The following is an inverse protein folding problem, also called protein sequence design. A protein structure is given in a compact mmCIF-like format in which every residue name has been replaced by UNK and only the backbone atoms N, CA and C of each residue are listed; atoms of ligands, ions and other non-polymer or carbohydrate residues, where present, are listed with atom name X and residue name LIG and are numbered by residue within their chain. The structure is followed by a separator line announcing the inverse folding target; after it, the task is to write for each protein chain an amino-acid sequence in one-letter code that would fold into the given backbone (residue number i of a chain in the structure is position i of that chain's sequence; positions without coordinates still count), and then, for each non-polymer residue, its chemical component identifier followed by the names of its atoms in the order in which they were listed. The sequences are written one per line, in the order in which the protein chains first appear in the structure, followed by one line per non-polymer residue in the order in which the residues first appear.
data_IF_345762481963
#
_entry.id   IF_345762481963
#
_cell.length_a   1.000
_cell.length_b   1.000
_cell.length_c   1.000
_cell.angle_alpha   90.00
_cell.angle_beta   90.00
_cell.angle_gamma   90.00
#
_symmetry.space_group_name_H-M   'P 1'
#
loop_
_entity.id
_entity.type
_entity.pdbx_description
1 polymer ?
#
# COMPACT_ATOMS: atom_id res chain seq x y z
N UNK A 1 24.65 -19.90 -13.27
CA UNK A 1 22.90 -19.85 -12.92
C UNK A 1 22.37 -18.63 -11.93
N UNK A 2 21.45 -17.89 -12.11
CA UNK A 2 20.83 -17.11 -11.31
C UNK A 2 19.49 -18.07 -10.88
N UNK A 3 19.50 -18.65 -9.73
CA UNK A 3 18.76 -18.89 -9.01
C UNK A 3 17.05 -18.07 -9.17
N UNK A 4 16.18 -18.74 -9.28
CA UNK A 4 15.10 -17.56 -9.26
C UNK A 4 14.54 -17.32 -8.13
N UNK A 5 15.20 -16.10 -7.37
CA UNK A 5 14.37 -15.58 -6.05
C UNK A 5 12.93 -15.16 -6.97
N UNK A 6 12.06 -15.09 -6.49
CA UNK A 6 11.03 -14.90 -6.75
C UNK A 6 10.44 -13.16 -6.84
N UNK A 7 10.45 -12.48 -8.13
CA UNK A 7 10.45 -11.33 -8.11
C UNK A 7 9.06 -10.51 -7.30
N UNK A 8 8.30 -11.50 -7.20
CA UNK A 8 7.22 -11.42 -6.05
C UNK A 8 7.28 -10.84 -4.46
N UNK A 9 7.29 -10.12 -3.60
CA UNK A 9 6.93 -9.71 -2.48
C UNK A 9 5.18 -10.02 -1.96
N UNK A 10 5.13 -10.92 -1.23
CA UNK A 10 3.70 -11.32 -0.30
C UNK A 10 3.70 -11.26 0.80
N UNK A 11 3.24 -9.63 1.71
CA UNK A 11 3.44 -9.60 3.12
C UNK A 11 1.36 -9.53 3.52
N UNK A 12 1.11 -9.43 4.40
CA UNK A 12 -0.14 -9.68 4.81
C UNK A 12 -0.34 -9.47 6.34
N UNK A 13 -1.25 -9.02 6.71
CA UNK A 13 -1.85 -8.90 8.18
C UNK A 13 -2.89 -8.52 8.43
N UNK A 14 -3.48 -9.53 9.67
CA UNK A 14 -4.67 -8.80 10.24
C UNK A 14 -4.63 -7.72 10.80
N UNK A 15 -5.75 -6.74 10.67
CA UNK A 15 -6.30 -5.46 10.98
C UNK A 15 -7.07 -5.39 11.67
N UNK A 16 -6.75 -5.48 13.36
CA UNK A 16 -8.08 -5.44 14.59
C UNK A 16 -9.22 -4.33 14.18
N UNK A 17 -9.84 -3.87 12.67
CA UNK A 17 -10.53 -2.87 12.52
C UNK A 17 -11.43 -3.41 11.49
N UNK A 18 -12.60 -3.16 11.51
CA UNK A 18 -13.70 -3.23 10.47
C UNK A 18 -13.28 -3.23 8.79
N UNK A 19 -13.56 -3.34 7.72
CA UNK A 19 -13.37 -3.33 6.53
C UNK A 19 -13.56 -2.04 6.01
N UNK A 20 -14.60 -1.47 6.72
CA UNK A 20 -15.21 -0.07 6.05
C UNK A 20 -14.05 1.04 6.73
N UNK A 21 -13.51 0.91 7.75
CA UNK A 21 -12.16 1.31 8.57
C UNK A 21 -11.14 1.78 8.11
N UNK A 22 -10.85 -0.26 7.61
CA UNK A 22 -9.39 -0.39 6.80
C UNK A 22 -9.66 0.36 5.52
N UNK A 23 -10.22 0.06 4.64
CA UNK A 23 -10.84 0.42 3.38
C UNK A 23 -10.71 1.76 3.05
N UNK A 24 -10.97 2.50 4.09
CA UNK A 24 -10.78 4.30 4.40
C UNK A 24 -9.65 4.46 3.95
N UNK A 25 -8.81 4.06 4.12
CA UNK A 25 -6.80 3.96 4.06
C UNK A 25 -6.51 4.04 2.90
N UNK A 26 -6.94 3.10 2.06
CA UNK A 26 -6.64 1.78 1.18
C UNK A 26 -7.43 3.14 -0.51
N UNK A 27 -6.68 3.85 -0.31
CA UNK A 27 -7.17 5.01 -1.81
C UNK A 27 -4.85 5.88 -1.87
N UNK A 28 -4.74 5.85 -3.09
CA UNK A 28 -3.57 6.45 -3.36
C UNK A 28 -3.18 7.50 -3.08
N UNK A 29 -4.30 8.82 -2.75
CA UNK A 29 -3.93 10.11 -1.36
C UNK A 29 -4.33 9.58 -0.38
N UNK A 30 -4.64 8.51 0.22
CA UNK A 30 -4.70 8.94 1.91
C UNK A 30 -3.19 7.54 2.30
N UNK A 31 -3.17 7.18 1.56
CA UNK A 31 -1.89 5.85 2.53
C UNK A 31 -0.55 6.57 2.96
N UNK A 32 -0.21 8.10 2.65
CA UNK A 32 0.35 8.94 3.88
C UNK A 32 -0.23 9.00 5.11
N UNK A 33 -1.79 8.92 5.11
CA UNK A 33 -2.11 8.87 6.20
C UNK A 33 -2.06 7.71 7.35
N UNK A 34 -1.56 6.65 7.08
CA UNK A 34 -0.98 6.00 7.52
C UNK A 34 0.50 5.14 7.61
N UNK A 35 0.71 5.41 6.38
CA UNK A 35 2.09 4.69 6.29
C UNK A 35 3.18 6.05 6.73
N UNK A 36 4.24 6.14 7.32
CA UNK A 36 4.72 6.72 8.13
C UNK A 36 5.87 6.85 7.58
N UNK A 37 6.64 6.55 6.51
CA UNK A 37 7.55 6.59 5.64
C UNK A 37 7.43 7.58 4.41
N UNK A 38 5.95 7.65 4.04
CA UNK A 38 5.76 8.83 3.09
C UNK A 38 5.22 10.11 3.91
N UNK A 39 6.38 11.18 3.43
CA UNK A 39 5.90 12.33 3.91
C UNK A 39 4.47 13.23 3.20
N UNK A 40 4.42 13.21 2.21
CA UNK A 40 3.23 13.40 1.41
C UNK A 40 2.70 12.70 0.18
N UNK A 41 1.82 12.87 -0.23
CA UNK A 41 1.28 12.56 -1.69
C UNK A 41 0.52 13.77 -2.32
N UNK A 42 0.65 13.66 -3.40
CA UNK A 42 0.07 15.01 -4.11
C UNK A 42 -0.51 14.49 -5.46
N UNK A 43 -1.95 14.67 -5.80
CA UNK A 43 -2.03 14.20 -7.31
C UNK A 43 -1.61 15.27 -8.66
N UNK A 44 -0.98 14.58 -9.44
CA UNK A 44 -0.09 14.90 -10.73
C UNK A 44 -1.18 15.31 -11.71
N UNK A 45 -1.43 16.70 -11.59
CA UNK A 45 -2.25 17.49 -12.71
C UNK A 45 -1.94 17.16 -13.87
N UNK A 46 -2.28 17.61 -15.12
CA UNK A 46 -2.25 17.23 -16.28
C UNK A 46 -1.31 16.04 -17.27
N UNK A 47 -1.47 15.03 -16.32
CA UNK A 47 -1.57 13.82 -17.09
C UNK A 47 -2.89 13.23 -17.45
N UNK A 48 -2.56 12.75 -18.62
CA UNK A 48 -3.92 11.94 -19.29
C UNK A 48 -5.37 12.07 -18.72
N UNK A 49 -6.71 12.50 -19.11
CA UNK A 49 -7.62 12.60 -18.69
C UNK A 49 -8.34 11.41 -17.82
N UNK A 50 -8.03 10.16 -18.06
CA UNK A 50 -7.97 9.11 -18.20
C UNK A 50 -7.35 8.47 -16.72
N UNK A 51 -6.52 9.06 -16.45
CA UNK A 51 -5.67 8.13 -15.24
C UNK A 51 -5.15 8.81 -14.36
N UNK A 52 -5.79 8.46 -12.94
CA UNK A 52 -4.98 9.06 -11.87
C UNK A 52 -3.80 8.82 -11.61
N UNK A 53 -2.97 9.68 -11.19
CA UNK A 53 -1.51 9.93 -11.15
C UNK A 53 -1.22 10.43 -9.51
N UNK A 54 -0.28 9.51 -9.04
CA UNK A 54 0.01 10.22 -7.45
C UNK A 54 1.34 10.16 -7.42
N UNK A 55 2.29 11.80 -6.88
CA UNK A 55 3.47 11.66 -6.58
C UNK A 55 3.57 11.39 -5.05
N UNK A 56 3.98 10.65 -4.68
CA UNK A 56 4.65 10.25 -3.07
C UNK A 56 6.37 10.69 -2.99
N UNK A 57 6.11 11.51 -2.08
CA UNK A 57 7.37 12.11 -1.54
C UNK A 57 7.31 11.09 -0.22
N UNK A 58 8.71 10.60 0.05
CA UNK A 58 9.17 9.35 0.76
C UNK A 58 10.50 10.57 2.01
N UNK A 59 10.06 10.23 3.39
CA UNK A 59 10.83 11.08 4.13
C UNK A 59 12.37 10.77 4.04
N UNK A 60 12.71 9.54 3.18
CA UNK A 60 14.45 9.86 2.81
C UNK A 60 14.79 10.14 1.74
N UNK A 61 13.71 11.50 1.57
CA UNK A 61 14.31 12.31 0.01
C UNK A 61 13.81 11.34 -1.21
N UNK A 62 13.65 10.45 -1.33
CA UNK A 62 13.27 9.52 -2.40
C UNK A 62 11.29 10.36 -3.04
N UNK A 63 11.13 10.27 -4.00
CA UNK A 63 10.12 10.48 -4.89
C UNK A 63 9.03 9.42 -6.23
N UNK A 64 8.39 9.02 -6.12
CA UNK A 64 8.08 8.22 -6.99
C UNK A 64 6.59 8.82 -7.16
N UNK A 65 6.33 8.48 -8.59
CA UNK A 65 4.66 8.80 -9.45
C UNK A 65 4.70 7.49 -9.51
N UNK A 66 3.05 7.32 -9.27
CA UNK A 66 2.46 6.50 -9.05
C UNK A 66 1.55 6.53 -9.48
N UNK A 67 1.08 4.77 -10.98
CA UNK A 67 -0.32 5.20 -11.60
C UNK A 67 -1.39 4.28 -10.86
N UNK A 68 -2.56 4.42 -10.92
CA UNK A 68 -3.67 3.82 -10.34
C UNK A 68 -3.41 3.18 -11.91
N UNK A 69 -3.71 1.92 -11.91
CA UNK A 69 -4.26 0.73 -12.50
C UNK A 69 -5.69 0.38 -12.36
N UNK A 70 -6.10 0.36 -11.18
CA UNK A 70 -7.34 -0.32 -10.83
C UNK A 70 -7.98 0.36 -9.34
N UNK A 71 -9.16 0.32 -9.12
CA UNK A 71 -9.58 0.78 -7.69
C UNK A 71 -11.16 -0.26 -7.78
N UNK A 72 -11.28 -1.31 -7.04
CA UNK A 72 -12.67 -2.11 -7.44
C UNK A 72 -12.94 -2.02 -5.95
N UNK A 73 -13.91 -0.94 -5.61
CA UNK A 73 -14.95 -0.84 -4.30
C UNK A 73 -15.59 -2.24 -4.30
N UNK A 74 -15.73 -2.91 -4.88
CA UNK A 74 -17.08 -3.74 -5.05
C UNK A 74 -15.52 -5.27 -4.24
N UNK A 75 -14.66 -5.18 -4.65
CA UNK A 75 -13.78 -6.57 -4.40
C UNK A 75 -12.71 -5.64 -3.19
N UNK A 76 -12.41 -5.00 -2.74
CA UNK A 76 -11.86 -3.97 -1.81
C UNK A 76 -10.66 -4.46 -2.43
N UNK A 77 -10.05 -4.26 -3.44
CA UNK A 77 -8.38 -3.93 -3.23
C UNK A 77 -8.29 -2.60 -4.59
N UNK A 78 -7.31 -2.06 -4.38
CA UNK A 78 -6.56 -1.59 -5.44
C UNK A 78 -5.00 -1.73 -5.71
N UNK A 79 -4.67 -1.34 -7.15
CA UNK A 79 -3.51 -1.81 -7.71
C UNK A 79 -3.01 -0.76 -8.36
N UNK A 80 -1.56 -0.58 -8.42
CA UNK A 80 -0.65 0.92 -8.46
C UNK A 80 0.50 -0.07 -9.57
N UNK A 81 0.67 0.81 -10.33
CA UNK A 81 2.40 0.79 -10.66
C UNK A 81 2.84 2.26 -10.48
N UNK A 82 4.60 2.07 -10.26
CA UNK A 82 5.92 3.23 -10.53
C UNK A 82 6.06 3.17 -11.69
N UNK A 83 5.65 4.20 -12.46
CA UNK A 83 5.85 5.22 -13.53
C UNK A 83 7.30 5.71 -13.58
N UNK A 84 7.14 6.45 -12.57
CA UNK A 84 8.52 7.65 -12.52
C UNK A 84 8.84 7.63 -11.33
N UNK A 85 10.55 7.84 -10.77
CA UNK A 85 11.18 7.66 -9.45
C UNK A 85 11.99 8.74 -9.45
N UNK A 86 12.90 9.46 -8.49
CA UNK A 86 13.57 9.89 -8.16
C UNK A 86 14.27 9.64 -7.04
N UNK A 87 15.64 8.91 -6.12
CA UNK A 87 16.62 8.69 -7.90
C UNK A 87 15.75 7.56 -8.65
N UNK A 88 16.29 7.39 -9.66
CA UNK A 88 16.00 6.81 -10.33
C UNK A 88 15.75 4.81 -10.28
N UNK A 89 14.55 3.92 -10.36
CA UNK A 89 15.00 2.69 -10.35
C UNK A 89 15.91 1.86 -11.04
N UNK A 90 16.43 0.94 -10.17
CA UNK A 90 17.44 0.16 -11.05
C UNK A 90 16.61 -1.08 -11.60
N UNK A 91 15.42 -1.03 -11.64
CA UNK A 91 14.66 -2.22 -12.19
C UNK A 91 13.80 -1.41 -12.98
N UNK A 92 12.88 -2.32 -14.36
CA UNK A 92 11.95 -1.64 -15.22
C UNK A 92 10.69 -1.08 -15.13
N UNK A 93 10.07 -2.15 -13.46
CA UNK A 93 9.14 -2.15 -13.32
C UNK A 93 8.12 -2.52 -11.85
N UNK A 94 7.61 -2.16 -11.12
CA UNK A 94 6.35 -2.54 -10.31
C UNK A 94 5.29 -2.40 -10.03
N UNK A 95 4.43 -3.50 -10.38
CA UNK A 95 2.92 -3.71 -10.11
C UNK A 95 2.92 -3.87 -8.49
N UNK A 96 2.05 -3.11 -7.98
CA UNK A 96 1.65 -3.49 -6.13
C UNK A 96 -0.07 -3.41 -6.56
N UNK A 97 -0.70 -4.21 -5.69
CA UNK A 97 -1.88 -4.56 -5.18
C UNK A 97 -2.17 -4.70 -3.29
N UNK A 98 -2.69 -3.93 -3.24
CA UNK A 98 -3.38 -3.87 -1.67
C UNK A 98 -4.70 -4.38 -1.62
N UNK A 99 -5.21 -5.34 -1.38
CA UNK A 99 -6.18 -6.15 -1.32
C UNK A 99 -6.44 -6.55 0.56
N UNK A 100 -8.18 -6.19 0.77
CA UNK A 100 -8.41 -6.03 2.06
C UNK A 100 -9.56 -7.44 1.73
N UNK A 101 -9.98 -8.44 2.69
CA UNK A 101 -11.32 -9.39 2.96
C UNK A 101 -11.29 -8.90 4.20
N UNK A 102 -13.25 -8.80 4.78
CA UNK A 102 -13.67 -8.96 6.14
C UNK A 102 -13.11 -10.30 6.44
N UNK A 103 -12.70 -10.48 7.65
CA UNK A 103 -12.86 -11.55 8.44
C UNK A 103 -14.18 -11.58 9.25
N UNK A 104 -15.21 -12.54 8.73
CA UNK A 104 -16.06 -13.35 9.61
C UNK A 104 -16.74 -14.10 10.44
N UNK A 105 -15.20 -14.84 10.75
CA UNK A 105 -15.90 -15.09 11.96
C UNK A 105 -14.46 -15.76 12.53
N UNK A 106 -14.26 -16.91 13.52
CA UNK A 106 -13.31 -16.64 14.42
C UNK A 106 -12.92 -15.71 15.73
N UNK A 107 -11.08 -16.11 16.06
CA UNK A 107 -10.75 -15.01 16.85
C UNK A 107 -10.40 -13.77 16.40
N UNK A 108 -10.44 -13.68 15.21
CA UNK A 108 -10.51 -12.28 14.45
C UNK A 108 -11.40 -11.99 13.65
N UNK A 109 -12.79 -12.28 14.40
CA UNK A 109 -14.13 -11.66 13.91
C UNK A 109 -13.72 -10.60 14.02
N UNK A 110 -14.77 -9.57 13.34
CA UNK A 110 -15.17 -8.54 12.94
C UNK A 110 -13.92 -7.09 12.33
N UNK A 111 -12.60 -8.27 12.47
CA UNK A 111 -11.41 -7.52 11.70
C UNK A 111 -11.32 -7.38 9.96
N UNK A 112 -10.43 -7.03 9.64
CA UNK A 112 -9.55 -7.23 8.28
C UNK A 112 -8.56 -7.89 7.98
N UNK A 113 -8.55 -8.86 6.83
CA UNK A 113 -7.56 -9.33 6.88
C UNK A 113 -6.89 -8.32 4.90
N UNK A 114 -5.36 -7.72 5.36
CA UNK A 114 -4.85 -7.14 4.22
C UNK A 114 -3.68 -7.95 3.56
N UNK A 115 -3.76 -8.20 2.49
CA UNK A 115 -2.64 -8.46 1.50
C UNK A 115 -1.91 -7.51 0.53
N UNK A 116 -0.41 -7.30 1.12
CA UNK A 116 0.00 -6.41 -0.26
C UNK A 116 1.04 -7.10 -0.91
N UNK A 117 0.60 -7.46 -2.36
CA UNK A 117 1.43 -7.35 -2.98
C UNK A 117 1.98 -6.81 -3.85
N UNK A 118 3.40 -7.10 -4.39
CA UNK A 118 4.36 -6.35 -5.01
C UNK A 118 5.54 -7.38 -6.03
N UNK A 119 5.10 -7.18 -7.22
CA UNK A 119 5.46 -7.63 -8.57
C UNK A 119 6.29 -6.90 -9.38
N UNK A 120 7.69 -7.56 -9.53
CA UNK A 120 8.70 -6.62 -9.93
C UNK A 120 8.92 -7.04 -11.12
N UNK A 121 9.84 -7.13 -12.17
CA UNK A 121 10.55 -7.27 -13.25
C UNK A 121 11.76 -7.49 -12.65
N UNK A 122 12.29 -8.63 -13.78
CA UNK A 122 13.12 -9.64 -13.78
C UNK A 122 14.53 -9.12 -13.71
N UNK A 123 14.61 -7.78 -13.73
CA UNK A 123 16.07 -6.97 -13.44
C UNK A 123 15.91 -6.34 -12.02
N UNK A 124 15.18 -6.88 -11.16
CA UNK A 124 15.34 -6.41 -9.97
C UNK A 124 16.30 -7.26 -9.27
N UNK A 125 17.25 -6.62 -8.22
CA UNK A 125 17.93 -7.25 -7.16
C UNK A 125 17.63 -7.45 -6.41
N UNK A 126 17.61 -8.51 -5.48
CA UNK A 126 17.63 -8.97 -4.08
C UNK A 126 17.79 -8.32 -3.17
N UNK A 127 18.01 -7.63 -2.91
CA UNK A 127 18.57 -6.25 -2.22
C UNK A 127 16.85 -5.20 -2.46
N UNK A 128 16.10 -4.86 -3.58
CA UNK A 128 15.54 -4.69 -3.97
C UNK A 128 14.07 -5.48 -3.23
N UNK A 129 13.72 -6.87 -3.64
CA UNK A 129 13.04 -7.23 -2.83
C UNK A 129 12.93 -7.27 -1.31
N UNK A 130 14.19 -7.59 -0.81
CA UNK A 130 14.19 -7.10 0.62
C UNK A 130 13.78 -5.95 1.13
N UNK A 131 14.02 -5.06 0.50
CA UNK A 131 14.08 -3.78 1.08
C UNK A 131 12.40 -3.78 1.23
N UNK A 132 11.95 -4.05 0.05
CA UNK A 132 10.08 -3.82 -0.13
C UNK A 132 9.59 -4.56 0.65
N UNK A 133 10.18 -5.83 0.84
CA UNK A 133 9.48 -6.67 2.22
C UNK A 133 9.23 -6.46 3.23
N UNK A 134 10.03 -5.69 3.87
CA UNK A 134 10.37 -4.50 4.92
C UNK A 134 9.79 -3.52 5.29
N UNK A 135 9.23 -2.69 4.03
CA UNK A 135 8.93 -1.74 4.07
C UNK A 135 7.34 -1.97 3.76
N UNK A 136 6.74 -3.00 2.97
CA UNK A 136 5.20 -3.41 3.35
C UNK A 136 5.17 -3.99 4.60
N UNK A 137 5.59 -4.72 5.09
CA UNK A 137 5.83 -5.12 6.47
C UNK A 137 5.49 -4.01 7.53
N UNK A 138 6.44 -2.57 7.14
CA UNK A 138 6.00 -1.49 8.09
C UNK A 138 4.63 -0.80 7.78
N UNK A 139 4.57 -0.78 6.53
CA UNK A 139 3.19 -0.22 6.31
C UNK A 139 2.19 -0.82 6.64
N UNK A 140 1.90 -1.99 6.83
CA UNK A 140 1.02 -2.97 7.50
C UNK A 140 1.01 -2.79 8.91
N UNK A 141 2.05 -2.71 9.71
CA UNK A 141 2.00 -2.22 10.82
C UNK A 141 1.30 -0.69 11.03
N UNK A 142 2.08 0.07 10.51
CA UNK A 142 1.17 1.67 10.51
C UNK A 142 0.21 1.77 10.20
N UNK A 143 -0.90 0.49 9.05
CA UNK A 143 -2.38 0.91 9.01
C UNK A 143 -2.67 -0.08 10.31
N UNK A 144 -2.28 -0.82 10.48
CA UNK A 144 -3.44 -1.50 11.99
C UNK A 144 -3.05 -0.65 12.98
N UNK A 145 -2.07 0.66 13.06
CA UNK A 145 -2.12 1.74 13.75
C UNK A 145 -2.99 2.87 14.06
N UNK A 146 -2.65 3.21 12.65
CA UNK A 146 -4.25 3.88 12.44
C UNK A 146 -5.27 4.06 12.31
N UNK A 147 -5.75 2.27 12.22
CA UNK A 147 -7.00 2.15 12.29
C UNK A 147 -7.53 1.91 13.92
N UNK A 148 -6.26 1.55 14.48
CA UNK A 148 -6.58 1.60 16.07
C UNK A 148 -7.02 3.09 16.36
N UNK A 149 -6.27 3.88 16.11
CA UNK A 149 -6.67 5.26 16.17
C UNK A 149 -8.11 5.63 16.25
N UNK A 150 -8.22 5.80 15.03
CA UNK A 150 -9.75 5.39 14.25
C UNK A 150 -10.61 5.20 15.44
N UNK A 151 -10.49 4.04 15.14
CA UNK A 151 -11.82 3.22 16.39
C UNK A 151 -11.56 4.07 17.85
N UNK A 152 -10.69 4.06 18.61
CA UNK A 152 -10.34 4.67 19.65
C UNK A 152 -11.03 6.41 19.52
N UNK A 153 -11.13 6.76 18.50
CA UNK A 153 -11.43 8.18 18.23
C UNK A 153 -13.27 8.24 18.48
N UNK A 154 -13.48 6.75 17.10
CA UNK A 154 -14.70 6.82 17.74
C UNK A 154 -15.64 6.70 18.67
N UNK A 155 -14.85 5.91 19.63
CA UNK A 155 -15.70 5.48 20.83
C UNK A 155 -15.73 6.73 22.18
N UNK A 156 -14.70 7.97 21.82
CA UNK A 156 -14.82 9.13 22.84
C UNK A 156 -15.77 10.33 22.08
N UNK A 157 -16.41 10.38 20.90
CA UNK A 157 -17.33 11.00 20.25
C UNK A 157 -18.37 10.88 20.96
N UNK A 158 -18.82 9.90 21.01
CA UNK A 158 -20.06 9.06 21.45
C UNK A 158 -20.32 9.00 22.79
N UNK A 159 -19.59 9.78 23.79
CA UNK A 159 -19.74 9.71 25.30
C UNK A 159 -20.07 10.94 25.27
#
# INVERSE_FOLDING_TARGET
MTVPTTNEVIESAVIRAPLSHVWHFIKLGEIPKFWSAIEKAETVTGTSDDTDVFRWSFKDGSVVEIKQDEHSNLDHFITYSVINSEPGLSYSSVVSTIRCWPVTSGEFEDSTFVRWTSKFSSDADAGVIQDAKYKRRDALKDLAAAAAKMLGGHQRSSS
#
